data_IF_336638781052
#
_entry.id   IF_336638781052
#
_cell.length_a   1.000
_cell.length_b   1.000
_cell.length_c   1.000
_cell.angle_alpha   90.00
_cell.angle_beta   90.00
_cell.angle_gamma   90.00
#
_symmetry.space_group_name_H-M   'P 1'
#
loop_
_entity.id
_entity.type
_entity.pdbx_description
1 polymer ?
#
# COMPACT_ATOMS: atom_id res chain seq x y z
N UNK A 1 6.92 55.67 24.50
CA UNK A 1 6.45 55.93 22.33
C UNK A 1 6.66 54.77 22.12
N UNK A 2 6.35 53.83 20.97
CA UNK A 2 6.95 52.70 20.21
C UNK A 2 7.85 53.07 19.50
N UNK A 3 9.13 52.73 19.24
CA UNK A 3 10.12 53.14 18.55
C UNK A 3 9.58 53.15 16.80
N UNK A 4 10.33 53.64 16.48
CA UNK A 4 9.41 53.39 14.43
C UNK A 4 10.47 51.81 14.14
N UNK A 5 9.78 51.14 13.89
CA UNK A 5 10.51 49.59 12.79
C UNK A 5 9.78 48.44 14.04
N UNK A 6 9.51 48.83 15.59
CA UNK A 6 9.26 47.70 16.49
C UNK A 6 8.06 47.41 16.30
N UNK A 7 7.23 46.73 15.24
CA UNK A 7 5.68 46.16 15.65
C UNK A 7 4.91 45.78 16.69
N UNK A 8 4.85 46.62 17.56
CA UNK A 8 4.31 46.55 18.84
C UNK A 8 3.66 47.60 19.18
N UNK A 9 2.12 47.47 19.19
CA UNK A 9 0.90 48.57 19.61
C UNK A 9 0.35 47.97 20.64
N UNK A 10 -0.41 49.43 21.58
CA UNK A 10 -1.31 49.23 22.36
C UNK A 10 -2.48 48.98 21.58
N UNK A 11 -3.74 47.95 21.76
CA UNK A 11 -5.01 47.94 21.38
C UNK A 11 -6.07 48.60 22.37
N UNK A 12 -7.07 48.88 21.67
CA UNK A 12 -8.32 49.34 23.00
C UNK A 12 -8.80 49.11 23.87
N UNK A 13 -8.28 47.46 23.78
CA UNK A 13 -8.45 46.53 24.95
C UNK A 13 -7.43 46.70 26.30
N UNK A 14 -6.30 47.45 25.70
CA UNK A 14 -5.67 48.13 27.20
C UNK A 14 -4.26 46.88 27.00
N UNK A 15 -4.49 45.88 26.11
CA UNK A 15 -3.32 44.77 26.00
C UNK A 15 -2.13 45.40 24.74
N UNK A 16 -1.44 45.00 24.89
CA UNK A 16 0.03 45.46 24.06
C UNK A 16 -0.02 43.93 22.74
N UNK A 17 0.25 43.95 21.58
CA UNK A 17 0.45 43.52 20.24
C UNK A 17 1.50 43.76 20.15
N UNK A 18 2.04 42.53 19.69
CA UNK A 18 3.86 42.53 18.93
C UNK A 18 3.18 41.17 17.60
N UNK A 19 3.69 42.23 16.31
CA UNK A 19 3.77 41.20 15.68
C UNK A 19 4.88 40.98 14.48
N UNK A 20 5.16 39.20 13.82
CA UNK A 20 6.14 39.51 13.21
C UNK A 20 5.93 38.41 12.13
N UNK A 21 6.46 38.65 11.00
CA UNK A 21 6.74 37.66 9.96
C UNK A 21 6.91 36.62 9.92
N UNK A 22 6.08 35.54 9.85
CA UNK A 22 6.28 33.97 10.18
C UNK A 22 6.57 33.38 8.71
N UNK A 23 6.00 33.90 7.37
CA UNK A 23 5.56 33.41 6.11
C UNK A 23 5.22 34.41 5.37
N UNK A 24 5.37 34.35 4.39
CA UNK A 24 4.57 35.18 2.62
C UNK A 24 3.87 34.34 2.24
N UNK A 25 2.99 34.89 1.49
CA UNK A 25 1.63 34.33 0.52
C UNK A 25 2.38 34.04 -1.00
N UNK A 26 2.08 33.48 -1.81
CA UNK A 26 2.26 33.51 -3.38
C UNK A 26 2.08 34.59 -3.86
N UNK A 27 1.35 35.95 -3.61
CA UNK A 27 1.08 37.17 -3.92
C UNK A 27 1.97 38.06 -3.43
N UNK A 28 2.76 37.83 -2.59
CA UNK A 28 3.77 38.85 -1.77
C UNK A 28 3.20 38.71 -0.27
N UNK A 29 1.94 38.75 -0.09
CA UNK A 29 1.07 39.38 1.15
C UNK A 29 2.08 38.37 2.36
N UNK A 30 2.83 39.55 3.64
CA UNK A 30 3.05 38.45 4.75
C UNK A 30 2.00 37.92 5.70
N UNK A 31 2.03 36.86 6.30
CA UNK A 31 1.83 36.05 7.54
C UNK A 31 2.31 36.49 8.41
N UNK A 32 0.89 37.02 9.54
CA UNK A 32 1.73 37.31 10.15
C UNK A 32 1.45 36.77 11.97
N UNK A 33 2.44 36.43 12.91
CA UNK A 33 1.92 35.63 13.90
C UNK A 33 2.07 36.58 15.03
N UNK A 34 0.55 36.95 15.88
CA UNK A 34 0.39 37.93 16.99
C UNK A 34 0.93 37.31 18.56
N UNK A 35 1.42 38.03 19.00
CA UNK A 35 1.60 37.84 20.66
C UNK A 35 1.49 39.00 21.29
N UNK A 36 0.20 38.75 22.46
CA UNK A 36 -0.20 39.57 23.09
C UNK A 36 0.37 39.61 24.95
N UNK A 37 0.46 40.89 25.57
CA UNK A 37 0.96 40.87 27.17
C UNK A 37 0.22 42.01 27.39
N UNK A 38 0.43 41.91 28.95
CA UNK A 38 0.09 43.11 29.62
C UNK A 38 0.78 44.66 29.70
N UNK A 39 1.90 44.06 29.22
CA UNK A 39 2.95 45.03 29.26
C UNK A 39 3.79 45.31 27.86
N UNK A 40 4.53 46.66 27.66
CA UNK A 40 5.47 46.41 26.22
C UNK A 40 6.66 45.90 26.37
N UNK A 41 7.06 45.98 27.62
CA UNK A 41 8.21 45.26 27.96
C UNK A 41 8.12 43.37 27.97
N UNK A 42 7.18 43.01 28.29
CA UNK A 42 6.53 41.39 28.25
C UNK A 42 6.22 41.35 26.57
N UNK A 43 6.22 41.96 26.29
CA UNK A 43 6.01 41.69 24.20
C UNK A 43 6.91 41.96 23.98
N UNK A 44 7.60 42.59 24.30
CA UNK A 44 8.97 42.84 23.47
C UNK A 44 9.41 41.89 23.51
N UNK A 45 10.17 41.60 24.75
CA UNK A 45 10.90 39.95 25.16
C UNK A 45 10.34 38.90 24.56
N UNK A 46 8.99 38.55 24.47
CA UNK A 46 8.25 37.51 24.17
C UNK A 46 8.60 37.59 22.36
N UNK A 47 8.46 38.81 21.94
CA UNK A 47 8.77 38.61 20.24
C UNK A 47 9.41 38.19 19.82
N UNK A 48 10.88 39.01 20.59
CA UNK A 48 12.32 38.41 20.23
C UNK A 48 12.53 37.36 20.57
N UNK A 49 12.26 36.31 21.64
CA UNK A 49 12.73 34.91 21.66
C UNK A 49 12.03 34.27 21.07
N UNK A 50 10.46 34.81 20.49
CA UNK A 50 9.93 34.43 19.15
C UNK A 50 10.50 34.43 18.10
N UNK A 51 10.96 35.50 17.80
CA UNK A 51 11.71 35.59 16.62
C UNK A 51 12.94 34.73 16.20
N UNK A 52 13.55 35.22 17.68
CA UNK A 52 15.03 33.97 17.16
C UNK A 52 14.30 32.45 17.11
N UNK A 53 13.43 31.94 18.06
CA UNK A 53 13.14 30.93 18.17
C UNK A 53 12.92 30.12 16.33
N UNK A 54 11.78 31.24 15.93
CA UNK A 54 11.76 31.27 14.44
C UNK A 54 12.98 30.95 13.36
N UNK A 55 13.35 31.55 13.63
CA UNK A 55 15.14 32.02 12.69
C UNK A 55 16.00 30.66 13.02
N UNK A 56 16.12 30.00 14.48
CA UNK A 56 16.64 28.87 14.18
C UNK A 56 16.05 28.05 13.97
N UNK A 57 14.72 27.85 13.63
CA UNK A 57 13.86 26.57 12.81
C UNK A 57 14.15 26.94 10.90
N UNK A 58 14.11 27.75 11.21
CA UNK A 58 14.58 28.46 9.20
C UNK A 58 15.95 28.07 9.39
N UNK A 59 16.78 28.43 10.00
CA UNK A 59 17.66 27.78 9.71
C UNK A 59 18.95 25.95 10.20
N UNK A 60 17.92 25.69 11.29
CA UNK A 60 17.78 24.16 11.09
C UNK A 60 17.24 23.72 9.72
N UNK A 61 16.12 24.19 8.89
CA UNK A 61 15.47 23.54 7.80
C UNK A 61 16.63 23.54 6.64
N UNK A 62 17.26 24.59 6.75
CA UNK A 62 18.31 24.68 5.49
C UNK A 62 19.34 23.97 5.71
N UNK A 63 20.12 23.74 7.16
CA UNK A 63 21.34 22.94 7.20
C UNK A 63 21.10 21.69 7.91
N UNK A 64 19.80 20.92 7.93
CA UNK A 64 19.08 19.85 8.19
C UNK A 64 19.73 18.86 6.45
N UNK A 65 20.21 17.65 6.88
CA UNK A 65 20.91 16.38 5.53
C UNK A 65 19.13 15.94 5.55
N UNK A 66 19.12 15.69 4.23
CA UNK A 66 18.16 14.62 3.82
C UNK A 66 18.05 13.47 4.70
N UNK A 67 19.52 12.63 4.79
CA UNK A 67 19.31 11.69 6.06
C UNK A 67 18.59 12.29 7.61
N UNK A 68 19.11 13.39 7.93
CA UNK A 68 18.41 13.62 9.59
C UNK A 68 17.15 13.89 8.93
N UNK A 69 16.85 14.60 7.94
CA UNK A 69 15.21 14.66 7.24
C UNK A 69 13.99 13.53 7.63
N UNK A 70 14.83 11.99 6.81
CA UNK A 70 14.19 10.99 6.97
C UNK A 70 14.38 10.25 8.11
N UNK A 71 15.31 10.69 8.81
CA UNK A 71 15.38 10.15 10.64
C UNK A 71 14.31 10.56 11.29
N UNK A 72 13.70 12.34 11.18
CA UNK A 72 12.72 12.67 11.86
C UNK A 72 11.20 12.22 10.83
N UNK A 73 11.26 11.68 9.75
CA UNK A 73 10.01 11.63 9.35
C UNK A 73 9.76 9.94 9.64
N UNK A 74 10.59 9.22 9.93
CA UNK A 74 10.34 7.91 10.28
C UNK A 74 9.91 7.88 11.78
N UNK A 75 10.79 8.74 12.00
CA UNK A 75 9.73 8.78 13.76
C UNK A 75 8.35 9.77 13.68
N UNK A 76 7.96 10.19 13.08
CA UNK A 76 7.24 10.70 12.93
C UNK A 76 5.48 9.74 12.38
N UNK A 77 6.20 9.24 11.41
CA UNK A 77 5.22 7.74 10.62
C UNK A 77 5.42 6.55 11.53
N UNK A 78 5.60 6.51 13.29
CA UNK A 78 5.91 4.98 13.22
C UNK A 78 4.89 4.42 13.57
N UNK A 79 3.91 4.65 13.45
CA UNK A 79 2.32 4.45 14.17
C UNK A 79 1.71 3.66 12.41
N UNK A 80 2.79 3.66 11.51
CA UNK A 80 2.19 2.74 10.42
C UNK A 80 2.60 1.44 10.56
N UNK A 81 2.50 0.50 9.56
CA UNK A 81 1.81 -0.84 9.96
C UNK A 81 3.55 -1.32 9.88
N UNK A 82 4.31 -2.41 10.60
CA UNK A 82 5.28 -2.63 10.82
C UNK A 82 5.86 -3.18 9.14
N UNK A 83 5.25 -3.46 8.31
CA UNK A 83 5.21 -4.43 6.88
C UNK A 83 5.60 -3.04 6.30
N UNK A 84 4.86 -1.55 6.25
CA UNK A 84 4.99 -0.93 5.20
C UNK A 84 6.01 0.23 5.98
N UNK A 85 5.98 0.36 7.43
CA UNK A 85 7.56 0.60 7.70
C UNK A 85 9.20 0.06 7.66
N UNK A 86 8.89 -1.92 7.56
CA UNK A 86 9.83 -2.29 6.84
C UNK A 86 10.24 -1.46 4.93
N UNK A 87 9.54 -1.42 4.20
CA UNK A 87 9.59 -1.10 3.54
C UNK A 87 9.86 0.12 2.90
N UNK A 88 9.30 1.35 3.38
CA UNK A 88 10.09 2.20 3.75
C UNK A 88 11.50 2.64 3.90
N UNK A 89 11.54 1.87 5.44
CA UNK A 89 13.09 1.56 5.71
C UNK A 89 14.15 1.18 4.62
N UNK A 90 13.80 0.38 3.87
CA UNK A 90 14.24 -0.63 2.87
C UNK A 90 14.81 0.81 1.74
N UNK A 91 13.57 1.27 1.39
CA UNK A 91 13.63 2.03 0.13
C UNK A 91 14.12 3.43 0.28
N UNK A 92 14.37 3.89 1.93
CA UNK A 92 15.23 5.43 2.51
C UNK A 92 16.56 4.36 2.36
N UNK A 93 17.33 3.60 3.28
CA UNK A 93 18.19 3.47 2.99
C UNK A 93 18.76 2.73 2.06
N UNK A 94 18.44 2.09 1.31
CA UNK A 94 19.03 1.04 -0.11
C UNK A 94 19.44 2.37 -1.18
N UNK A 95 17.75 3.47 -1.52
CA UNK A 95 18.04 3.59 -3.07
C UNK A 95 18.33 5.45 -2.39
N UNK A 96 17.86 6.15 -1.46
CA UNK A 96 17.86 7.49 -1.31
C UNK A 96 18.70 7.81 -0.30
N UNK A 97 19.62 7.25 0.61
CA UNK A 97 20.15 7.60 1.34
C UNK A 97 21.61 7.59 0.99
N UNK A 98 21.92 6.34 -0.03
CA UNK A 98 22.65 6.48 -0.51
C UNK A 98 23.56 7.70 -1.39
N UNK A 99 22.50 8.07 -2.26
CA UNK A 99 22.65 9.01 -3.43
C UNK A 99 22.18 10.84 -2.79
N UNK A 100 21.21 11.00 -2.08
CA UNK A 100 21.22 12.11 -1.45
C UNK A 100 21.10 12.44 -0.09
N UNK A 101 21.44 11.36 0.67
CA UNK A 101 21.58 11.56 1.88
C UNK A 101 22.42 12.37 2.86
N UNK A 102 23.58 12.92 2.07
CA UNK A 102 24.46 13.95 2.49
C UNK A 102 23.94 15.13 2.42
N UNK A 103 23.00 14.96 0.87
CA UNK A 103 22.91 16.70 1.02
C UNK A 103 22.15 17.42 1.57
N UNK A 104 21.80 18.76 1.48
CA UNK A 104 21.33 19.43 2.70
C UNK A 104 19.80 19.74 1.98
N UNK A 105 19.06 19.85 2.87
CA UNK A 105 17.10 19.81 2.34
C UNK A 105 17.37 21.19 1.23
N UNK A 106 18.11 22.17 1.67
CA UNK A 106 17.93 23.43 0.33
C UNK A 106 19.02 23.25 -0.64
N UNK A 107 19.78 22.26 -0.48
CA UNK A 107 20.46 21.95 -1.73
C UNK A 107 19.97 20.64 -2.67
N UNK A 108 18.55 20.37 -2.57
CA UNK A 108 18.09 19.78 -3.29
C UNK A 108 17.20 20.46 -4.40
N UNK A 109 18.15 20.29 -5.81
CA UNK A 109 17.13 21.19 -6.77
C UNK A 109 16.52 20.57 -7.56
N UNK A 110 15.30 20.90 -8.18
CA UNK A 110 14.66 19.89 -9.29
C UNK A 110 15.52 19.29 -9.85
N UNK A 111 16.74 19.86 -10.80
CA UNK A 111 17.86 19.32 -11.87
C UNK A 111 18.31 18.28 -11.17
N UNK A 112 18.77 18.02 -10.00
CA UNK A 112 19.15 17.25 -9.13
C UNK A 112 18.27 16.09 -8.30
N UNK A 113 16.88 16.48 -8.47
CA UNK A 113 15.99 15.36 -8.19
C UNK A 113 15.54 14.76 -9.46
N UNK A 114 15.72 15.47 -10.75
CA UNK A 114 15.37 14.68 -12.31
C UNK A 114 16.43 13.83 -12.78
N UNK A 115 17.88 14.17 -12.08
CA UNK A 115 18.72 13.03 -12.31
C UNK A 115 18.70 11.56 -11.55
N UNK A 116 18.50 12.52 -10.06
CA UNK A 116 17.73 10.79 -9.41
C UNK A 116 16.93 10.05 -9.86
N UNK A 117 15.78 10.34 -10.14
CA UNK A 117 15.21 9.92 -10.64
C UNK A 117 15.30 9.11 -12.22
N UNK A 118 16.09 9.89 -12.95
CA UNK A 118 16.34 9.24 -14.38
C UNK A 118 17.80 8.02 -14.18
N UNK A 119 18.68 7.99 -13.22
CA UNK A 119 19.41 7.36 -12.80
C UNK A 119 18.95 6.23 -12.31
N UNK A 120 18.09 6.06 -11.38
CA UNK A 120 16.73 5.26 -10.70
C UNK A 120 16.33 4.17 -11.59
N UNK A 121 15.78 4.83 -12.72
CA UNK A 121 15.23 4.23 -13.90
C UNK A 121 15.81 3.32 -14.21
N UNK A 122 17.43 3.90 -15.24
CA UNK A 122 18.44 3.65 -15.95
C UNK A 122 19.05 2.48 -15.36
N UNK A 123 20.31 2.49 -14.01
CA UNK A 123 20.99 1.85 -13.40
C UNK A 123 20.34 1.55 -12.02
N UNK A 124 19.13 1.49 -11.52
CA UNK A 124 18.94 2.17 -9.85
C UNK A 124 18.92 0.64 -9.34
N UNK A 125 19.28 -0.91 -9.85
CA UNK A 125 18.93 -2.09 -9.20
C UNK A 125 20.23 -2.10 -8.42
N UNK A 126 19.92 -2.73 -7.26
CA UNK A 126 21.78 -3.22 -6.52
C UNK A 126 22.00 -4.03 -7.17
N UNK A 127 21.86 -5.26 -7.79
CA UNK A 127 22.26 -6.05 -8.76
C UNK A 127 23.07 -6.34 -9.89
N UNK A 128 22.85 -4.35 -10.00
CA UNK A 128 23.57 -3.94 -11.19
C UNK A 128 23.04 -4.32 -12.26
N UNK A 129 21.92 -4.90 -12.39
CA UNK A 129 20.93 -5.55 -13.65
C UNK A 129 20.10 -4.68 -14.19
N UNK A 130 20.43 -3.19 -14.32
CA UNK A 130 19.26 -2.51 -15.33
C UNK A 130 18.90 -1.31 -13.91
N UNK A 131 17.70 -1.09 -14.57
CA UNK A 131 17.25 -0.11 -13.68
C UNK A 131 15.78 -0.34 -12.66
N UNK A 132 15.34 0.19 -11.78
CA UNK A 132 14.33 -0.15 -11.40
C UNK A 132 12.97 0.46 -12.30
N UNK A 133 11.86 -0.55 -11.97
CA UNK A 133 10.61 -0.46 -11.86
C UNK A 133 9.95 1.28 -11.89
N UNK A 134 9.50 1.55 -13.21
CA UNK A 134 8.68 3.20 -12.80
C UNK A 134 7.75 3.18 -11.54
N UNK A 135 6.94 1.76 -11.04
CA UNK A 135 6.46 1.55 -9.82
C UNK A 135 7.38 2.42 -8.67
N UNK A 136 8.25 1.28 -8.78
CA UNK A 136 9.35 1.32 -7.20
C UNK A 136 10.13 2.81 -7.30
N UNK A 137 10.30 3.70 -8.29
CA UNK A 137 10.61 4.73 -9.03
C UNK A 137 9.84 5.94 -8.11
N UNK A 138 8.61 5.54 -8.72
CA UNK A 138 7.34 6.46 -7.97
C UNK A 138 7.16 6.24 -6.51
N UNK A 139 6.86 4.77 -5.56
CA UNK A 139 7.30 5.02 -4.98
C UNK A 139 8.36 5.67 -3.73
N UNK A 140 9.84 5.63 -4.27
CA UNK A 140 10.35 6.46 -3.66
C UNK A 140 10.47 8.09 -3.78
N UNK A 141 9.85 8.30 -5.09
CA UNK A 141 9.62 9.74 -5.39
C UNK A 141 8.14 9.99 -4.17
N UNK A 142 7.12 9.31 -3.97
CA UNK A 142 6.47 9.48 -2.99
C UNK A 142 7.27 9.69 -1.76
N UNK A 143 8.00 9.12 -1.06
CA UNK A 143 8.68 8.91 0.21
C UNK A 143 9.28 10.56 0.18
N UNK A 144 10.35 11.24 -0.86
CA UNK A 144 10.96 12.11 -1.06
C UNK A 144 9.90 13.05 -0.77
N UNK A 145 8.89 13.16 -1.45
CA UNK A 145 7.21 14.40 -1.25
C UNK A 145 7.12 14.42 -0.01
N UNK A 146 6.77 13.56 0.64
CA UNK A 146 6.29 13.19 2.07
C UNK A 146 7.53 13.97 2.87
N UNK A 147 8.64 13.81 2.68
CA UNK A 147 9.87 14.21 3.91
C UNK A 147 9.79 15.34 3.34
N UNK A 148 9.79 16.04 2.19
CA UNK A 148 10.16 17.71 1.85
C UNK A 148 9.13 18.19 2.35
N UNK A 149 7.75 17.64 2.38
CA UNK A 149 6.61 18.36 3.27
C UNK A 149 6.54 18.52 4.30
N UNK A 150 6.91 17.55 5.29
CA UNK A 150 7.45 17.29 6.24
C UNK A 150 8.49 18.64 6.89
N UNK A 151 9.42 18.97 6.15
CA UNK A 151 10.66 19.75 6.07
C UNK A 151 10.03 20.78 6.25
N UNK A 152 8.87 21.35 5.02
CA UNK A 152 7.61 22.34 4.95
C UNK A 152 7.33 23.14 6.40
N UNK A 153 6.17 21.79 6.57
CA UNK A 153 5.54 21.87 7.82
C UNK A 153 6.27 22.19 8.97
N UNK A 154 7.20 21.44 9.75
CA UNK A 154 7.88 21.37 10.61
C UNK A 154 9.63 22.35 10.70
N UNK A 155 9.78 22.22 9.29
CA UNK A 155 11.53 23.45 9.49
C UNK A 155 11.23 24.59 9.14
N UNK A 156 10.09 24.91 7.89
CA UNK A 156 9.60 26.05 7.61
C UNK A 156 10.55 26.29 6.31
N UNK A 157 10.95 24.96 5.74
CA UNK A 157 11.62 24.62 4.63
C UNK A 157 10.81 25.53 3.51
N UNK A 158 11.41 26.33 2.58
CA UNK A 158 10.86 27.06 2.03
C UNK A 158 11.05 27.05 0.35
N UNK A 159 11.75 25.57 -0.19
CA UNK A 159 12.15 25.19 -1.50
C UNK A 159 11.05 24.66 -2.11
N UNK A 160 10.99 25.36 -3.51
CA UNK A 160 9.47 24.97 -4.09
C UNK A 160 10.05 23.68 -5.22
N UNK A 161 10.96 22.91 -4.60
CA UNK A 161 11.48 21.81 -5.35
C UNK A 161 10.36 20.45 -5.71
N UNK A 162 9.95 19.67 -6.90
CA UNK A 162 9.29 19.06 -7.17
C UNK A 162 9.71 17.94 -7.73
N UNK A 163 9.69 16.56 -6.72
CA UNK A 163 10.36 15.44 -7.24
C UNK A 163 9.04 14.89 -8.60
N UNK A 164 9.25 14.89 -10.18
CA UNK A 164 8.57 14.49 -10.71
C UNK A 164 8.37 13.02 -11.02
N UNK A 165 7.58 12.43 -10.56
CA UNK A 165 7.32 10.54 -10.36
C UNK A 165 7.34 10.22 -11.84
N UNK A 166 7.92 9.17 -12.36
CA UNK A 166 7.46 8.60 -13.35
C UNK A 166 5.88 8.14 -14.05
N UNK A 167 5.57 8.16 -15.44
CA UNK A 167 4.07 7.60 -15.50
C UNK A 167 4.36 6.42 -15.58
N UNK A 168 3.33 5.42 -14.32
CA UNK A 168 2.93 3.93 -14.18
C UNK A 168 2.32 3.56 -15.31
N UNK A 169 2.92 2.98 -16.36
CA UNK A 169 1.42 1.90 -16.87
C UNK A 169 0.65 0.44 -16.26
N UNK A 170 -0.54 0.74 -16.03
CA UNK A 170 -0.96 -0.40 -15.61
C UNK A 170 -0.86 -1.83 -16.70
N UNK A 171 -0.24 -2.79 -16.06
CA UNK A 171 0.19 -3.75 -16.44
C UNK A 171 -1.33 -4.91 -16.81
N UNK A 172 -1.58 -4.95 -17.77
CA UNK A 172 -2.49 -5.73 -17.93
C UNK A 172 -2.51 -6.93 -16.81
N UNK A 173 -3.83 -7.85 -16.18
CA UNK A 173 -3.91 -8.85 -15.20
C UNK A 173 -3.75 -9.73 -16.04
N UNK A 174 -2.64 -10.51 -15.66
CA UNK A 174 -2.67 -11.85 -16.26
C UNK A 174 -3.74 -12.70 -15.33
N UNK A 175 -4.27 -13.22 -16.29
CA UNK A 175 -5.29 -14.15 -16.01
C UNK A 175 -5.43 -15.69 -16.32
N UNK A 176 -5.53 -16.58 -16.15
CA UNK A 176 -5.55 -18.62 -16.64
C UNK A 176 -6.97 -18.46 -17.75
N UNK A 177 -6.46 -18.58 -18.65
CA UNK A 177 -7.75 -19.17 -20.04
C UNK A 177 -8.49 -20.24 -19.12
N UNK A 178 -9.49 -20.19 -19.57
CA UNK A 178 -10.96 -21.34 -19.34
C UNK A 178 -10.37 -22.66 -19.36
N UNK A 179 -9.19 -23.10 -20.24
CA UNK A 179 -8.54 -24.24 -20.44
C UNK A 179 -7.67 -24.48 -19.56
N UNK A 180 -6.84 -23.88 -19.47
CA UNK A 180 -5.96 -23.88 -18.09
C UNK A 180 -6.76 -24.22 -16.69
N UNK A 181 -7.64 -23.40 -16.47
CA UNK A 181 -8.41 -23.41 -15.34
C UNK A 181 -9.34 -24.98 -14.94
N UNK A 182 -9.53 -25.13 -15.82
CA UNK A 182 -9.86 -26.50 -16.57
C UNK A 182 -9.06 -27.74 -16.13
N UNK A 183 -7.57 -27.47 -16.54
CA UNK A 183 -6.95 -28.47 -16.23
C UNK A 183 -6.12 -28.63 -15.49
N UNK A 184 -6.24 -27.43 -14.22
CA UNK A 184 -5.71 -27.21 -12.86
C UNK A 184 -6.98 -28.47 -12.14
N UNK A 185 -8.35 -28.11 -12.26
CA UNK A 185 -9.67 -28.31 -11.73
C UNK A 185 -9.29 -29.70 -11.46
N UNK A 186 -9.27 -30.03 -13.21
CA UNK A 186 -9.18 -32.05 -13.45
C UNK A 186 -7.93 -32.40 -12.56
N UNK A 187 -6.79 -31.81 -12.70
CA UNK A 187 -5.69 -32.26 -11.66
C UNK A 187 -5.68 -32.32 -10.54
N UNK A 188 -6.48 -31.17 -9.78
CA UNK A 188 -6.89 -31.41 -8.35
C UNK A 188 -7.66 -32.66 -7.80
N UNK A 189 -8.72 -32.75 -8.89
CA UNK A 189 -9.76 -33.47 -8.75
C UNK A 189 -9.10 -35.05 -8.57
N UNK A 190 -8.31 -35.49 -9.67
CA UNK A 190 -7.16 -36.62 -9.96
C UNK A 190 -6.15 -36.78 -8.56
N UNK A 191 -5.84 -35.47 -7.63
CA UNK A 191 -5.03 -35.72 -6.32
C UNK A 191 -5.48 -35.17 -5.73
N UNK A 192 -6.75 -35.21 -5.00
CA UNK A 192 -7.02 -34.18 -3.84
C UNK A 192 -6.53 -33.71 -2.51
N UNK A 193 -4.96 -33.44 -2.92
CA UNK A 193 -4.54 -33.61 -1.39
C UNK A 193 -4.85 -32.02 -0.75
N UNK A 194 -4.57 -31.46 0.42
CA UNK A 194 -4.64 -30.08 1.06
C UNK A 194 -3.72 -29.35 -0.11
N UNK A 195 -2.56 -29.32 -0.61
CA UNK A 195 -2.21 -27.95 -1.30
C UNK A 195 -2.70 -27.94 -2.29
N UNK A 196 -3.37 -29.03 -3.65
CA UNK A 196 -3.73 -29.17 -4.89
C UNK A 196 -5.46 -28.29 -4.29
N UNK A 197 -5.98 -28.67 -3.20
CA UNK A 197 -7.42 -28.03 -2.92
C UNK A 197 -7.15 -26.52 -2.42
N UNK A 198 -5.49 -26.07 -2.01
CA UNK A 198 -6.24 -24.78 -1.52
C UNK A 198 -5.90 -24.12 -2.81
N UNK A 199 -5.83 -24.73 -4.02
CA UNK A 199 -5.38 -23.93 -5.61
C UNK A 199 -7.03 -23.50 -6.11
N UNK A 200 -7.68 -24.85 -6.18
CA UNK A 200 -9.27 -24.65 -6.24
C UNK A 200 -10.24 -24.01 -5.37
N UNK A 201 -9.83 -23.76 -4.09
CA UNK A 201 -10.43 -22.85 -3.23
C UNK A 201 -10.14 -21.59 -3.40
N UNK A 202 -8.98 -21.10 -3.82
CA UNK A 202 -8.30 -19.66 -4.48
C UNK A 202 -9.09 -19.88 -5.72
N UNK A 203 -9.40 -20.30 -6.47
CA UNK A 203 -10.49 -20.45 -7.82
C UNK A 203 -11.43 -20.11 -7.88
N UNK A 204 -12.39 -20.46 -6.85
CA UNK A 204 -13.75 -20.67 -6.70
C UNK A 204 -13.90 -19.65 -5.42
N UNK A 205 -12.91 -18.46 -4.77
CA UNK A 205 -13.56 -18.17 -3.70
C UNK A 205 -12.55 -16.25 -3.50
N UNK A 206 -11.58 -16.17 -4.46
CA UNK A 206 -10.61 -15.61 -4.66
C UNK A 206 -9.68 -15.44 -3.24
N UNK A 207 -9.73 -15.74 -2.61
CA UNK A 207 -9.18 -15.66 -1.39
C UNK A 207 -7.38 -15.26 -1.30
N UNK A 208 -6.89 -14.45 -0.64
CA UNK A 208 -5.23 -14.03 -1.11
C UNK A 208 -4.63 -15.26 -0.22
N UNK A 209 -3.21 -15.18 -1.00
CA UNK A 209 -2.33 -16.39 -0.20
C UNK A 209 -1.93 -16.15 1.01
N UNK A 210 -2.03 -15.19 1.80
CA UNK A 210 -1.92 -15.20 2.75
C UNK A 210 -3.07 -15.31 3.91
N UNK A 211 -4.29 -15.25 3.31
CA UNK A 211 -4.93 -15.64 4.19
C UNK A 211 -5.31 -17.51 4.09
N UNK A 212 -4.88 -18.16 2.86
CA UNK A 212 -4.92 -19.22 2.73
C UNK A 212 -4.16 -20.13 3.84
N UNK A 213 -2.47 -19.64 3.46
CA UNK A 213 -1.72 -19.90 4.46
C UNK A 213 -2.07 -19.58 6.07
N UNK A 214 -2.57 -18.77 6.32
CA UNK A 214 -3.12 -19.05 8.07
C UNK A 214 -4.59 -19.59 7.87
N UNK A 215 -4.88 -20.65 7.40
CA UNK A 215 -6.82 -20.96 7.45
C UNK A 215 -6.09 -21.96 8.71
N UNK A 216 -7.56 -22.20 9.43
CA UNK A 216 -7.47 -23.24 10.11
C UNK A 216 -8.78 -23.93 9.88
N UNK A 217 -8.86 -25.36 10.32
CA UNK A 217 -10.02 -26.30 10.06
C UNK A 217 -11.21 -25.54 11.08
N UNK A 218 -10.84 -25.03 12.13
CA UNK A 218 -12.03 -23.88 12.69
C UNK A 218 -12.32 -22.69 12.19
N UNK A 219 -11.66 -22.67 10.89
CA UNK A 219 -12.20 -21.53 10.09
C UNK A 219 -13.42 -22.29 8.92
N UNK A 220 -13.43 -23.39 9.00
CA UNK A 220 -14.14 -23.62 8.03
C UNK A 220 -15.41 -24.15 9.12
N UNK A 221 -16.79 -23.59 8.88
CA UNK A 221 -18.41 -24.16 9.23
C UNK A 221 -18.75 -25.31 8.01
N UNK A 222 -18.45 -26.95 8.45
CA UNK A 222 -18.88 -27.79 7.61
C UNK A 222 -20.77 -27.82 7.80
N UNK A 223 -21.20 -27.05 8.84
CA UNK A 223 -23.16 -27.39 8.61
C UNK A 223 -23.71 -26.22 8.37
N UNK A 224 -22.66 -24.66 7.89
CA UNK A 224 -23.61 -24.28 7.11
C UNK A 224 -23.01 -23.38 6.19
N UNK A 225 -21.70 -24.40 5.64
CA UNK A 225 -21.07 -24.22 4.52
C UNK A 225 -20.29 -23.19 4.27
N UNK A 226 -19.77 -22.62 5.42
CA UNK A 226 -19.23 -20.76 5.47
C UNK A 226 -17.66 -21.29 5.95
N UNK A 227 -17.00 -19.92 4.88
CA UNK A 227 -15.55 -19.97 5.31
C UNK A 227 -15.31 -18.74 6.14
N UNK A 228 -14.70 -18.94 7.02
CA UNK A 228 -14.43 -17.49 7.66
C UNK A 228 -12.87 -16.93 7.70
N UNK A 229 -12.67 -16.00 7.17
CA UNK A 229 -11.57 -15.39 6.95
C UNK A 229 -11.21 -13.94 7.82
N UNK A 230 -10.38 -14.93 9.09
CA UNK A 230 -10.19 -14.01 10.24
C UNK A 230 -8.91 -13.74 10.33
N UNK A 231 -7.63 -14.78 9.30
CA UNK A 231 -5.94 -14.22 9.71
C UNK A 231 -5.43 -14.04 8.10
N UNK A 232 -4.33 -13.74 8.21
CA UNK A 232 -3.37 -13.86 7.00
C UNK A 232 -1.64 -13.81 7.55
N UNK A 233 -1.25 -14.75 6.82
CA UNK A 233 -0.03 -15.08 7.05
C UNK A 233 0.80 -14.31 6.38
N UNK A 234 2.17 -13.67 7.11
CA UNK A 234 2.90 -13.07 5.65
C UNK A 234 4.51 -12.44 6.53
N UNK A 235 5.85 -12.81 5.45
CA UNK A 235 6.96 -12.70 6.51
C UNK A 235 7.44 -11.09 6.48
N UNK A 236 8.18 -10.80 7.40
CA UNK A 236 8.37 -9.92 7.64
C UNK A 236 10.21 -9.45 7.94
N UNK A 237 10.71 -8.57 7.10
CA UNK A 237 12.23 -8.63 7.84
C UNK A 237 12.69 -7.52 8.77
N UNK A 238 13.16 -8.10 9.91
CA UNK A 238 13.46 -7.00 11.05
C UNK A 238 15.09 -7.25 10.90
N UNK A 239 15.92 -6.64 10.06
CA UNK A 239 17.09 -6.40 10.44
C UNK A 239 18.35 -7.36 10.13
N UNK A 240 17.63 -8.36 8.92
CA UNK A 240 17.99 -9.46 8.29
C UNK A 240 17.17 -10.85 8.85
N UNK A 241 17.41 -10.31 9.27
CA UNK A 241 15.93 -12.07 10.07
C UNK A 241 14.60 -11.74 9.79
N UNK A 242 14.10 -12.70 9.13
CA UNK A 242 12.83 -12.94 9.03
C UNK A 242 11.99 -13.87 9.31
N UNK A 243 11.02 -13.01 9.82
CA UNK A 243 9.99 -14.04 10.61
C UNK A 243 8.43 -13.99 10.28
N UNK A 244 7.88 -15.26 10.03
CA UNK A 244 6.28 -15.89 9.59
C UNK A 244 5.45 -14.96 10.60
N UNK A 245 4.56 -14.17 10.69
CA UNK A 245 3.95 -13.23 11.28
C UNK A 245 2.56 -13.40 10.60
N UNK A 246 1.57 -13.69 11.77
CA UNK A 246 0.06 -13.75 11.52
C UNK A 246 -0.62 -12.25 12.29
N UNK A 247 -1.48 -11.40 11.31
CA UNK A 247 -1.97 -10.59 11.68
C UNK A 247 -3.57 -10.89 11.36
N UNK A 248 -4.64 -9.85 11.96
CA UNK A 248 -5.59 -9.64 11.45
C UNK A 248 -5.40 -8.93 10.22
N UNK A 249 -6.49 -9.38 9.70
CA UNK A 249 -6.44 -8.52 7.76
C UNK A 249 -6.55 -7.00 8.22
N UNK A 250 -6.21 -6.15 6.87
CA UNK A 250 -5.96 -4.97 7.14
C UNK A 250 -7.26 -3.91 7.46
N UNK A 251 -8.12 -4.30 7.18
CA UNK A 251 -9.28 -3.77 7.36
C UNK A 251 -10.63 -4.48 7.77
N UNK A 252 -11.66 -3.91 8.37
CA UNK A 252 -12.81 -4.86 8.40
C UNK A 252 -13.58 -5.66 7.48
N UNK A 253 -13.73 -4.99 6.26
CA UNK A 253 -13.99 -5.18 5.07
C UNK A 253 -12.86 -6.83 4.89
N UNK A 254 -11.86 -7.07 5.38
CA UNK A 254 -11.05 -7.92 5.04
C UNK A 254 -11.64 -9.28 6.04
N UNK A 255 -12.20 -9.26 7.11
CA UNK A 255 -12.89 -9.94 8.04
C UNK A 255 -14.23 -10.17 7.49
N UNK A 256 -14.31 -12.01 7.21
CA UNK A 256 -15.28 -11.88 5.96
C UNK A 256 -15.50 -13.63 5.99
N UNK A 257 -16.83 -13.89 5.30
CA UNK A 257 -17.45 -15.32 5.54
C UNK A 257 -17.58 -15.34 4.45
N UNK A 258 -16.84 -16.58 3.63
CA UNK A 258 -17.01 -17.05 2.18
C UNK A 258 -18.47 -18.28 2.32
N UNK A 259 -19.37 -18.28 1.25
CA UNK A 259 -20.30 -19.31 1.53
C UNK A 259 -19.09 -20.60 0.17
N UNK A 260 -18.46 -21.58 0.82
CA UNK A 260 -18.26 -22.83 0.51
C UNK A 260 -19.41 -23.88 -0.65
N UNK A 261 -19.15 -24.15 -1.96
CA UNK A 261 -19.32 -25.28 -3.01
C UNK A 261 -19.59 -25.76 -1.95
N UNK A 262 -20.78 -27.06 -2.19
CA UNK A 262 -21.04 -28.64 -1.64
C UNK A 262 -19.95 -29.50 -2.34
N UNK A 263 -19.51 -29.11 -3.50
CA UNK A 263 -18.17 -29.85 -4.31
C UNK A 263 -16.81 -29.70 -3.37
N UNK A 264 -16.68 -27.97 -2.97
CA UNK A 264 -15.47 -28.04 -2.03
C UNK A 264 -15.57 -28.49 -0.52
N UNK A 265 -16.67 -28.69 -0.14
CA UNK A 265 -17.18 -29.09 1.36
C UNK A 265 -16.96 -30.31 1.27
N UNK A 266 -17.29 -31.07 0.02
CA UNK A 266 -17.04 -32.44 0.07
C UNK A 266 -15.33 -33.33 -0.04
N UNK A 267 -14.69 -32.44 -0.58
CA UNK A 267 -13.09 -32.46 -0.99
C UNK A 267 -12.63 -32.36 0.14
N UNK A 268 -13.15 -31.12 1.09
CA UNK A 268 -12.66 -30.61 2.12
C UNK A 268 -12.73 -31.31 3.43
N UNK A 269 -13.80 -32.32 3.94
CA UNK A 269 -14.47 -32.76 4.92
C UNK A 269 -13.70 -34.05 5.34
N UNK A 270 -13.23 -35.36 4.52
CA UNK A 270 -12.35 -36.13 4.29
C UNK A 270 -10.90 -36.04 4.85
N UNK A 271 -10.47 -34.50 5.08
CA UNK A 271 -8.83 -34.21 5.33
C UNK A 271 -8.88 -33.61 6.42
N UNK A 272 -10.33 -33.34 6.90
CA UNK A 272 -10.16 -32.58 8.28
C UNK A 272 -9.46 -33.02 9.31
N UNK A 273 -8.84 -32.58 10.30
CA UNK A 273 -8.25 -32.81 11.53
C UNK A 273 -8.63 -32.02 12.48
N UNK A 274 -8.13 -31.95 13.33
CA UNK A 274 -7.85 -30.99 14.77
C UNK A 274 -8.77 -29.52 14.40
N UNK A 275 -9.51 -29.49 15.07
CA UNK A 275 -10.05 -27.79 14.51
C UNK A 275 -8.77 -26.08 14.83
N UNK A 276 -7.76 -26.75 15.80
CA UNK A 276 -6.62 -25.59 15.84
C UNK A 276 -5.67 -25.78 15.11
N UNK A 277 -5.16 -26.71 13.74
CA UNK A 277 -4.49 -26.55 12.95
C UNK A 277 -4.47 -26.12 12.02
N UNK A 278 -3.67 -26.17 11.17
CA UNK A 278 -3.70 -25.20 9.65
C UNK A 278 -3.67 -26.17 8.93
N UNK A 279 -4.69 -25.86 8.05
CA UNK A 279 -5.05 -26.69 7.17
C UNK A 279 -4.18 -26.89 6.31
N UNK A 280 -3.39 -25.93 5.59
CA UNK A 280 -2.41 -26.66 4.78
C UNK A 280 -0.99 -27.27 5.31
N UNK A 281 -0.54 -27.14 6.27
CA UNK A 281 0.39 -27.58 7.07
C UNK A 281 0.06 -28.96 7.94
N UNK A 282 -1.47 -28.83 8.45
CA UNK A 282 -1.92 -30.09 9.23
C UNK A 282 -1.51 -29.86 10.12
N UNK A 283 -0.70 -29.01 10.71
CA UNK A 283 -0.29 -29.19 12.01
C UNK A 283 -0.40 -27.10 12.72
N UNK A 284 0.30 -26.92 14.14
CA UNK A 284 -0.04 -26.19 14.65
C UNK A 284 0.79 -24.53 14.32
N UNK A 285 1.54 -24.68 13.03
CA UNK A 285 2.46 -23.86 12.50
C UNK A 285 1.88 -23.70 10.99
N UNK A 286 1.29 -22.38 10.79
CA UNK A 286 0.99 -21.93 9.41
C UNK A 286 2.28 -22.12 8.33
N UNK A 287 1.88 -22.71 6.98
CA UNK A 287 2.21 -22.68 5.94
C UNK A 287 2.70 -21.77 5.57
N UNK A 288 4.42 -21.88 5.23
CA UNK A 288 5.32 -20.45 4.53
C UNK A 288 4.52 -19.74 3.24
N UNK A 289 4.41 -18.79 2.99
CA UNK A 289 3.55 -18.04 1.74
C UNK A 289 4.68 -18.48 0.57
N UNK A 290 6.04 -18.33 0.95
CA UNK A 290 6.90 -18.40 -0.32
C UNK A 290 6.85 -20.16 -0.55
N UNK A 291 6.88 -20.99 0.46
CA UNK A 291 7.06 -22.34 -0.10
C UNK A 291 5.47 -22.53 -1.00
N UNK A 292 4.58 -21.83 -0.66
CA UNK A 292 3.18 -22.51 -1.36
C UNK A 292 3.21 -21.81 -2.78
N UNK A 293 3.90 -20.71 -3.05
CA UNK A 293 4.11 -19.91 -4.09
C UNK A 293 5.14 -21.11 -5.27
N UNK A 294 6.43 -21.28 -4.62
CA UNK A 294 6.95 -22.52 -5.17
C UNK A 294 6.44 -23.84 -5.79
N UNK A 295 5.52 -23.98 -4.97
CA UNK A 295 4.54 -25.24 -5.03
C UNK A 295 3.68 -25.27 -6.07
N UNK A 296 2.97 -24.02 -6.09
CA UNK A 296 2.08 -23.75 -7.40
C UNK A 296 2.81 -23.50 -8.50
N UNK A 297 3.85 -22.58 -8.50
CA UNK A 297 4.77 -22.89 -9.47
C UNK A 297 5.24 -24.56 -10.49
N UNK A 298 6.07 -25.27 -9.15
CA UNK A 298 6.23 -26.55 -9.90
C UNK A 298 4.94 -27.43 -10.42
N UNK A 299 3.66 -26.89 -9.93
CA UNK A 299 2.20 -27.57 -9.93
C UNK A 299 1.88 -27.47 -11.43
N UNK A 300 2.09 -25.90 -11.86
CA UNK A 300 1.75 -25.25 -13.26
C UNK A 300 2.88 -25.77 -14.01
N UNK A 301 4.22 -26.37 -14.06
CA UNK A 301 5.15 -26.84 -14.95
C UNK A 301 4.96 -28.04 -15.25
N UNK A 302 4.05 -28.98 -14.62
CA UNK A 302 3.63 -30.48 -14.46
C UNK A 302 2.50 -30.63 -14.95
N UNK A 303 1.42 -29.82 -15.27
CA UNK A 303 0.54 -29.47 -16.05
C UNK A 303 1.04 -28.95 -17.36
N UNK A 304 2.13 -28.61 -18.15
CA UNK A 304 2.73 -27.43 -19.30
C UNK A 304 1.54 -26.15 -19.24
N UNK A 305 1.27 -25.71 -18.52
CA UNK A 305 0.91 -24.49 -18.10
C UNK A 305 2.11 -23.24 -18.17
N UNK A 306 1.66 -22.38 -18.62
CA UNK A 306 2.77 -21.00 -18.19
C UNK A 306 2.89 -20.50 -16.66
N UNK A 307 3.84 -20.68 -16.10
CA UNK A 307 4.18 -20.18 -14.50
C UNK A 307 3.96 -18.85 -14.37
N UNK A 308 3.03 -18.87 -13.22
CA UNK A 308 2.55 -17.26 -13.00
C UNK A 308 2.39 -17.28 -11.39
N UNK A 309 2.14 -16.40 -10.92
CA UNK A 309 2.29 -15.89 -9.23
C UNK A 309 1.13 -16.25 -9.06
N UNK A 310 0.71 -17.09 -7.52
CA UNK A 310 -0.13 -17.46 -7.23
C UNK A 310 -1.57 -16.56 -7.20
N UNK A 311 -1.38 -15.22 -7.21
CA UNK A 311 -2.62 -13.87 -7.25
C UNK A 311 -3.39 -14.32 -8.87
N UNK A 312 -2.58 -15.09 -9.91
CA UNK A 312 -3.41 -15.33 -11.27
C UNK A 312 -4.67 -15.94 -10.64
N UNK A 313 -4.55 -16.80 -9.66
CA UNK A 313 -6.10 -17.52 -9.11
C UNK A 313 -7.10 -16.73 -8.66
N UNK A 314 -6.77 -16.15 -7.60
CA UNK A 314 -7.61 -14.63 -7.37
C UNK A 314 -8.02 -14.03 -8.52
N UNK A 315 -7.52 -13.57 -9.48
CA UNK A 315 -7.59 -12.24 -10.65
C UNK A 315 -8.50 -13.61 -11.64
N UNK A 316 -8.12 -14.17 -11.64
CA UNK A 316 -8.80 -15.71 -12.86
C UNK A 316 -10.45 -15.52 -12.33
N UNK A 317 -10.43 -16.14 -10.77
CA UNK A 317 -12.01 -16.20 -10.34
C UNK A 317 -12.70 -14.70 -10.09
N UNK A 318 -11.99 -13.85 -9.88
CA UNK A 318 -12.84 -11.99 -9.87
C UNK A 318 -12.99 -11.97 -11.95
N UNK A 319 -12.20 -12.21 -12.31
CA UNK A 319 -12.30 -12.03 -13.64
C UNK A 319 -13.91 -12.85 -14.44
N UNK A 320 -13.81 -13.85 -13.80
CA UNK A 320 -14.81 -15.17 -14.07
C UNK A 320 -16.09 -14.53 -13.86
N UNK A 321 -16.37 -14.12 -12.51
CA UNK A 321 -17.62 -13.94 -11.78
C UNK A 321 -18.21 -12.43 -12.99
N UNK A 322 -17.06 -11.20 -13.46
CA UNK A 322 -17.36 -10.20 -13.90
C UNK A 322 -18.14 -10.87 -15.01
N UNK A 323 -17.35 -11.51 -15.60
CA UNK A 323 -17.90 -12.30 -17.09
C UNK A 323 -19.38 -13.09 -16.60
N UNK A 324 -19.55 -13.73 -15.49
CA UNK A 324 -20.41 -13.75 -15.32
C UNK A 324 -21.55 -13.53 -14.70
N UNK A 325 -21.69 -11.55 -15.00
CA UNK A 325 -22.29 -10.58 -14.37
C UNK A 325 -22.72 -10.50 -12.75
N UNK A 326 -21.59 -11.12 -12.62
CA UNK A 326 -21.79 -10.37 -10.77
C UNK A 326 -21.47 -9.02 -10.38
N UNK A 327 -22.10 -8.45 -9.83
CA UNK A 327 -21.75 -7.20 -9.81
C UNK A 327 -20.39 -6.89 -8.84
N UNK A 328 -19.89 -5.50 -9.10
CA UNK A 328 -18.54 -5.04 -9.01
C UNK A 328 -18.67 -4.94 -7.40
N UNK A 329 -20.02 -4.40 -6.25
CA UNK A 329 -19.97 -4.39 -5.22
C UNK A 329 -20.09 -5.74 -4.54
N UNK A 330 -20.69 -6.81 -4.90
CA UNK A 330 -20.91 -8.16 -4.50
C UNK A 330 -19.21 -8.40 -4.23
N UNK A 331 -18.63 -8.46 -5.80
CA UNK A 331 -17.25 -9.24 -5.82
C UNK A 331 -16.29 -8.42 -5.47
N UNK A 332 -16.64 -6.84 -4.62
CA UNK A 332 -15.78 -6.52 -3.89
C UNK A 332 -15.51 -6.39 -2.35
N UNK A 333 -17.04 -7.39 -2.11
CA UNK A 333 -17.10 -8.04 -0.79
C UNK A 333 -16.56 -9.59 -0.90
N UNK A 334 -16.58 -10.09 -1.68
CA UNK A 334 -16.18 -11.40 -1.20
C UNK A 334 -14.51 -11.39 -1.52
N UNK A 335 -14.12 -10.59 -2.33
CA UNK A 335 -12.54 -10.56 -2.09
C UNK A 335 -11.77 -9.61 -1.17
N UNK A 336 -13.17 -8.81 -0.29
CA UNK A 336 -12.52 -8.48 0.89
C UNK A 336 -11.25 -7.05 0.40
N UNK A 337 -12.13 -6.25 -0.92
CA UNK A 337 -11.52 -5.03 -0.78
C UNK A 337 -12.12 -3.79 -0.27
N UNK A 338 -11.07 -2.90 0.37
CA UNK A 338 -11.25 -1.77 1.47
C UNK A 338 -12.65 -0.57 0.25
N UNK A 339 -12.08 -0.74 -0.90
CA UNK A 339 -12.92 0.21 -1.79
C UNK A 339 -13.78 -0.40 -3.16
N UNK A 340 -14.21 -0.13 -3.38
CA UNK A 340 -14.90 -0.89 -4.68
C UNK A 340 -14.21 -0.78 -6.09
N UNK A 341 -13.53 1.06 -6.10
CA UNK A 341 -12.85 1.49 -7.11
C UNK A 341 -11.70 0.38 -7.48
N UNK A 342 -11.11 -0.22 -6.41
CA UNK A 342 -10.18 -1.36 -6.57
C UNK A 342 -10.49 -2.50 -7.84
N UNK A 343 -11.63 -3.03 -7.66
CA UNK A 343 -12.49 -3.73 -8.20
C UNK A 343 -12.66 -3.69 -9.68
N UNK A 344 -13.26 -2.20 -9.51
CA UNK A 344 -13.60 -1.41 -10.89
C UNK A 344 -12.58 -1.33 -11.76
N UNK A 345 -10.91 -0.95 -11.38
CA UNK A 345 -10.20 -0.37 -12.12
C UNK A 345 -9.62 -1.84 -12.61
N UNK A 346 -9.60 -2.92 -12.04
CA UNK A 346 -9.06 -4.03 -11.83
C UNK A 346 -9.68 -4.92 -13.14
N UNK A 347 -11.09 -4.90 -12.95
CA UNK A 347 -11.99 -6.35 -13.78
C UNK A 347 -12.83 -5.38 -14.44
N UNK A 348 -13.27 -4.04 -15.00
CA UNK A 348 -13.65 -3.87 -15.55
C UNK A 348 -13.92 -3.77 -17.32
N UNK A 349 -12.53 -4.37 -17.75
CA UNK A 349 -12.39 -4.21 -19.08
C UNK A 349 -12.79 -5.84 -19.82
N UNK A 350 -14.13 -6.11 -19.39
CA UNK A 350 -14.82 -7.18 -20.14
C UNK A 350 -14.28 -7.69 -21.91
N UNK A 351 -14.07 -8.53 -22.21
CA UNK A 351 -14.11 -9.13 -23.37
C UNK A 351 -15.17 -8.91 -24.27
N UNK A 352 -14.77 -8.70 -25.35
CA UNK A 352 -16.01 -8.29 -26.58
C UNK A 352 -16.70 -9.76 -26.44
N UNK A 353 -16.08 -10.74 -26.22
CA UNK A 353 -17.61 -11.43 -26.54
C UNK A 353 -18.22 -11.79 -24.77
N UNK A 354 -17.79 -11.05 -24.06
CA UNK A 354 -18.62 -11.05 -23.00
C UNK A 354 -19.53 -9.89 -23.15
N UNK A 355 -19.14 -8.80 -23.56
CA UNK A 355 -19.96 -8.36 -23.77
C UNK A 355 -21.07 -8.12 -25.12
N UNK A 356 -21.11 -9.30 -25.79
CA UNK A 356 -21.60 -9.81 -26.68
C UNK A 356 -22.56 -10.44 -25.96
N UNK A 357 -22.40 -11.79 -25.41
CA UNK A 357 -23.40 -12.68 -24.44
C UNK A 357 -24.27 -11.83 -23.85
N UNK A 358 -23.65 -10.63 -23.05
CA UNK A 358 -24.51 -10.09 -22.31
C UNK A 358 -25.58 -9.18 -22.95
N UNK A 359 -25.19 -8.69 -23.96
CA UNK A 359 -26.22 -8.19 -24.59
C UNK A 359 -27.34 -8.93 -25.48
N UNK A 360 -27.03 -9.99 -25.78
CA UNK A 360 -27.49 -11.10 -26.18
C UNK A 360 -28.92 -11.78 -25.41
N UNK A 361 -28.15 -11.59 -23.64
CA UNK A 361 -29.31 -11.94 -22.93
C UNK A 361 -30.05 -10.86 -22.40
N UNK A 362 -29.79 -9.94 -22.80
CA UNK A 362 -30.42 -8.34 -22.14
C UNK A 362 -31.48 -8.45 -23.43
N UNK A 363 -31.15 -8.81 -24.69
CA UNK A 363 -32.14 -8.71 -25.71
C UNK A 363 -33.26 -9.75 -25.60
N UNK A 364 -32.86 -11.27 -25.07
CA UNK A 364 -33.86 -12.33 -24.92
C UNK A 364 -34.77 -11.82 -23.98
N UNK A 365 -34.60 -11.33 -22.85
CA UNK A 365 -35.50 -10.75 -21.54
C UNK A 365 -36.31 -9.48 -22.46
N UNK A 366 -36.09 -8.80 -23.38
CA UNK A 366 -36.68 -7.85 -23.77
C UNK A 366 -38.19 -7.86 -24.73
N UNK A 367 -37.79 -9.18 -25.10
CA UNK A 367 -39.11 -10.05 -26.24
C UNK A 367 -38.54 -9.41 -27.74
N UNK A 368 -37.45 -8.42 -28.04
CA UNK A 368 -37.34 -8.52 -28.90
C UNK A 368 -35.90 -9.00 -29.53
N UNK A 369 -37.77 -10.23 -30.38
CA UNK A 369 -36.60 -11.20 -30.92
C UNK A 369 -37.32 -10.91 -32.59
#
# INVERSE_FOLDING_TARGET
MPRRGENIYKRKDGRWEGRYIVDRRPDGRAIYHSIYGPTYGEVRQKLKTQQEAHHKRQLRGCIMTVKELFANWQEENGHVKPTTRERYRALIEKHIQPELGAYRVCDLTEELLKLFVEKKLKSGRLDGKGGLSPKTVNDICVLVKSALKLAKRKYHYRGDEEIRSPAVRQKQIDVLSEWESQRISAAVAQNPNLENLSYLLCLDTGIRLGEVCALRWSDIDFHSGLLHIRRTAYRINYGGCTELVLQTPKSECSLRDLPLTAKMLSLLRPLCTKPENYILSGSSKPMEPRTLQYRFRRFQLSLDIPTRNYHVLRHSFATRCIERGMDAKTLSEILGHANVKTTLQMYTHPSMQSKRRLLEAASAMSGIA
#
